data_IF_393036679359
#
_entry.id   IF_393036679359
#
_cell.length_a   1.000
_cell.length_b   1.000
_cell.length_c   1.000
_cell.angle_alpha   90.00
_cell.angle_beta   90.00
_cell.angle_gamma   90.00
#
_symmetry.space_group_name_H-M   'P 1'
#
loop_
_entity.id
_entity.type
_entity.pdbx_description
1 polymer ?
#
# COMPACT_ATOMS: atom_id res chain seq x y z
N UNK A 1 -3.34 2.55 17.17
CA UNK A 1 -3.26 2.22 16.15
C UNK A 1 -3.60 3.10 15.26
N UNK A 2 -3.04 3.78 13.97
CA UNK A 2 -3.81 4.80 13.11
C UNK A 2 -4.01 4.60 12.21
N UNK A 3 -5.37 4.98 11.69
CA UNK A 3 -6.40 5.22 10.25
C UNK A 3 -5.92 6.17 9.27
N UNK A 4 -5.57 6.10 8.44
CA UNK A 4 -5.24 6.22 7.12
C UNK A 4 -6.52 6.31 6.35
N UNK A 5 -7.01 7.43 5.70
CA UNK A 5 -8.05 7.94 4.60
C UNK A 5 -7.17 7.90 3.53
N UNK A 6 -7.09 6.98 2.63
CA UNK A 6 -6.59 6.67 1.52
C UNK A 6 -7.74 7.09 0.12
N UNK A 7 -7.43 7.98 -1.09
CA UNK A 7 -8.16 8.50 -2.16
C UNK A 7 -6.91 7.91 -3.38
N UNK A 8 -8.15 7.23 -4.21
CA UNK A 8 -7.18 6.97 -5.39
C UNK A 8 -8.47 7.11 -6.43
N UNK A 9 -7.84 7.91 -7.10
CA UNK A 9 -8.24 8.63 -8.23
C UNK A 9 -8.84 7.82 -9.71
N UNK A 10 -7.75 6.98 -9.98
CA UNK A 10 -8.05 6.13 -11.25
C UNK A 10 -6.85 4.79 -10.66
N UNK A 11 -7.38 3.58 -10.71
CA UNK A 11 -7.08 2.45 -10.00
C UNK A 11 -6.43 1.58 -10.93
N UNK A 12 -6.30 1.92 -12.84
CA UNK A 12 -6.02 1.36 -13.64
C UNK A 12 -4.54 2.36 -13.85
N UNK A 13 -4.46 3.77 -13.40
CA UNK A 13 -2.92 4.10 -13.48
C UNK A 13 -2.81 3.95 -11.75
N UNK A 14 -3.28 3.27 -10.80
CA UNK A 14 -2.37 2.80 -9.77
C UNK A 14 -1.33 1.58 -10.02
N UNK A 15 -0.53 1.79 -10.71
CA UNK A 15 0.70 0.88 -10.79
C UNK A 15 2.02 1.17 -9.76
N UNK A 16 2.86 0.49 -9.04
CA UNK A 16 4.14 1.08 -8.81
C UNK A 16 4.81 1.27 -9.84
N UNK A 17 6.12 1.16 -9.51
CA UNK A 17 7.42 1.37 -10.76
C UNK A 17 7.73 -0.01 -10.98
N UNK A 18 7.68 -0.97 -10.26
CA UNK A 18 7.62 -2.53 -10.50
C UNK A 18 6.24 -3.16 -11.16
N UNK A 19 6.56 -3.69 -12.02
CA UNK A 19 5.18 -4.53 -12.43
C UNK A 19 4.75 -5.56 -11.69
N UNK A 20 5.75 -6.15 -11.53
CA UNK A 20 5.68 -7.50 -11.07
C UNK A 20 5.24 -7.12 -9.18
N UNK A 21 5.42 -5.92 -8.85
CA UNK A 21 5.36 -5.86 -7.43
C UNK A 21 3.85 -4.64 -7.64
N UNK A 22 3.40 -4.33 -8.23
CA UNK A 22 2.32 -3.45 -8.44
C UNK A 22 1.31 -3.96 -8.33
N UNK A 23 0.24 -3.29 -7.91
CA UNK A 23 -1.40 -3.52 -7.77
C UNK A 23 -2.02 -4.42 -9.35
N UNK A 24 -2.83 -5.58 -9.41
CA UNK A 24 -3.34 -6.32 -10.28
C UNK A 24 -4.58 -6.21 -9.90
N UNK A 25 -5.60 -5.85 -10.11
CA UNK A 25 -7.15 -5.79 -9.73
C UNK A 25 -7.84 -4.80 -10.41
N UNK A 26 -9.31 -4.87 -10.15
CA UNK A 26 -9.96 -3.69 -10.64
C UNK A 26 -11.17 -3.99 -9.45
N UNK A 27 -11.15 -2.55 -8.89
CA UNK A 27 -12.11 -2.02 -7.63
C UNK A 27 -11.80 -1.82 -6.81
N UNK A 28 -12.30 -1.53 -5.55
CA UNK A 28 -12.18 -0.58 -3.77
C UNK A 28 -11.61 -1.73 -3.05
N UNK A 29 -12.68 -3.29 -3.16
CA UNK A 29 -12.29 -4.21 -2.48
C UNK A 29 -10.57 -4.89 -2.51
N UNK A 30 -10.38 -5.54 -3.42
CA UNK A 30 -9.64 -5.77 -4.16
C UNK A 30 -8.18 -5.14 -4.22
N UNK A 31 -8.57 -3.78 -4.06
CA UNK A 31 -7.58 -2.72 -3.57
C UNK A 31 -6.55 -2.61 -2.29
N UNK A 32 -8.16 -2.44 -1.37
CA UNK A 32 -7.96 -2.48 -0.05
C UNK A 32 -7.50 -4.07 0.52
N UNK A 33 -7.92 -4.59 0.16
CA UNK A 33 -7.40 -6.47 0.24
C UNK A 33 -6.17 -5.97 0.31
N UNK A 34 -5.31 -6.38 -1.18
CA UNK A 34 -4.11 -5.81 -1.12
C UNK A 34 -3.27 -5.29 -0.46
N UNK A 35 -3.80 -4.00 0.13
CA UNK A 35 -3.18 -2.96 0.82
C UNK A 35 -2.86 -3.27 1.90
N UNK A 36 -3.64 -4.57 2.49
CA UNK A 36 -3.94 -4.76 3.83
C UNK A 36 -2.83 -5.96 4.12
N UNK A 37 -3.03 -6.83 3.02
CA UNK A 37 -1.69 -7.72 2.89
C UNK A 37 -0.25 -7.53 3.14
N UNK A 38 -0.06 -6.48 2.26
CA UNK A 38 1.04 -5.37 1.87
C UNK A 38 1.30 -4.78 3.46
N UNK A 39 0.95 -4.46 4.45
CA UNK A 39 0.94 -4.28 5.32
C UNK A 39 1.28 -5.72 6.77
N UNK A 40 0.19 -6.70 6.47
CA UNK A 40 0.39 -7.49 7.13
C UNK A 40 1.81 -8.42 7.21
N UNK A 41 2.07 -8.30 5.84
CA UNK A 41 3.05 -9.66 5.52
C UNK A 41 4.94 -8.82 4.77
N UNK A 42 5.90 -9.08 5.00
CA UNK A 42 6.97 -8.73 4.64
C UNK A 42 7.20 -8.97 3.30
N UNK A 43 6.30 -9.78 2.64
CA UNK A 43 6.71 -10.85 1.05
C UNK A 43 6.71 -9.37 -0.20
N UNK A 44 6.07 -8.13 0.12
CA UNK A 44 6.08 -7.20 -0.86
C UNK A 44 7.61 -6.81 -0.72
N UNK A 45 7.95 -6.64 0.37
CA UNK A 45 9.57 -5.69 0.56
C UNK A 45 10.18 -6.83 0.19
N UNK A 46 10.65 -7.89 0.39
CA UNK A 46 11.54 -8.95 0.45
C UNK A 46 11.91 -8.97 -1.08
N UNK A 47 10.54 -8.95 -1.68
CA UNK A 47 10.67 -8.89 -3.50
C UNK A 47 11.37 -7.77 -4.00
N UNK A 48 10.90 -6.76 -3.44
CA UNK A 48 11.63 -5.21 -3.76
C UNK A 48 12.97 -4.52 -3.44
N UNK A 49 12.66 -5.60 -2.03
CA UNK A 49 14.79 -5.72 -1.26
C UNK A 49 15.87 -6.90 -2.49
N UNK A 50 15.08 -7.78 -2.38
CA UNK A 50 15.67 -8.30 -3.87
C UNK A 50 16.01 -8.19 -5.13
N UNK A 51 15.55 -6.93 -5.66
CA UNK A 51 15.54 -6.52 -7.01
C UNK A 51 16.88 -5.26 -6.79
N UNK A 52 16.51 -4.62 -5.20
CA UNK A 52 18.19 -3.42 -5.28
C UNK A 52 19.16 -3.86 -5.26
N UNK A 53 20.50 -3.43 -6.16
CA UNK A 53 21.56 -3.26 -6.62
C UNK A 53 21.94 -3.95 -5.29
N UNK A 54 22.36 -3.62 -4.06
CA UNK A 54 22.84 -4.27 -2.64
C UNK A 54 21.90 -4.38 -1.78
N UNK A 55 21.20 -5.92 -1.81
CA UNK A 55 20.16 -6.08 -1.05
C UNK A 55 20.24 -5.82 0.37
N UNK A 56 21.75 -6.18 1.15
CA UNK A 56 21.89 -6.54 2.42
C UNK A 56 22.35 -4.93 3.27
N UNK A 57 22.68 -3.87 2.40
CA UNK A 57 22.18 -2.73 2.58
C UNK A 57 21.30 -1.75 2.47
N UNK A 58 19.92 -2.29 2.42
CA UNK A 58 18.40 -2.20 2.61
C UNK A 58 17.98 -2.15 4.51
N UNK A 59 17.68 -0.61 4.88
CA UNK A 59 17.08 -0.62 6.26
C UNK A 59 16.29 -1.74 6.70
N UNK A 60 16.87 -3.05 7.25
CA UNK A 60 15.79 -3.83 8.00
C UNK A 60 14.54 -3.10 8.69
N UNK A 61 14.59 -2.16 9.22
CA UNK A 61 13.11 -1.63 9.23
C UNK A 61 11.91 -0.91 8.80
N UNK A 62 12.54 -1.12 7.32
CA UNK A 62 11.67 -1.17 6.02
C UNK A 62 10.56 -2.64 6.15
N UNK A 63 10.96 -3.60 6.75
CA UNK A 63 10.57 -4.62 6.85
C UNK A 63 9.38 -5.07 7.79
N UNK A 64 9.81 -4.26 8.73
CA UNK A 64 8.41 -4.04 10.08
C UNK A 64 7.17 -4.25 9.31
N UNK A 65 5.72 -5.23 9.67
CA UNK A 65 4.64 -5.92 9.50
C UNK A 65 3.41 -5.65 10.35
N UNK A 66 2.65 -5.32 10.29
CA UNK A 66 1.74 -5.35 11.45
C UNK A 66 0.31 -6.50 11.20
N UNK A 67 0.37 -7.71 11.67
CA UNK A 67 -0.32 -9.14 11.17
C UNK A 67 -1.98 -8.42 11.60
N UNK A 68 -2.32 -7.56 12.52
CA UNK A 68 -3.31 -6.44 13.07
C UNK A 68 -3.96 -5.53 11.89
N UNK A 69 -3.04 -5.57 10.61
CA UNK A 69 -3.72 -4.16 9.63
C UNK A 69 -4.97 -4.87 9.14
N UNK A 70 -5.83 -3.71 8.70
CA UNK A 70 -7.01 -4.17 8.20
C UNK A 70 -7.40 -2.61 7.30
N UNK A 71 -7.88 -3.17 5.78
CA UNK A 71 -8.63 -2.16 5.16
C UNK A 71 -9.49 -2.12 4.61
N UNK A 72 -10.85 -1.30 4.00
CA UNK A 72 -11.55 -1.97 3.55
C UNK A 72 -11.46 -0.78 1.96
N UNK A 73 -12.05 -0.79 1.40
CA UNK A 73 -12.56 -0.16 0.23
C UNK A 73 -13.88 0.17 -0.31
N UNK A 74 -14.38 1.15 -0.77
CA UNK A 74 -15.29 2.10 -1.36
C UNK A 74 -14.81 2.47 -2.68
N UNK A 75 -16.19 2.40 -3.20
CA UNK A 75 -16.59 3.75 -4.60
C UNK A 75 -17.27 4.55 -3.99
N UNK A 76 -16.57 6.00 -4.55
CA UNK A 76 -16.82 6.79 -3.83
C UNK A 76 -17.35 7.90 -5.36
N UNK A 77 -18.61 8.87 -5.50
CA UNK A 77 -18.88 9.33 -6.43
C UNK A 77 -17.84 10.11 -7.37
N UNK A 78 -17.78 10.24 -8.10
CA UNK A 78 -16.89 10.41 -9.46
C UNK A 78 -15.91 9.72 -9.92
N UNK A 79 -16.10 8.43 -9.62
CA UNK A 79 -14.87 6.70 -10.07
C UNK A 79 -13.96 7.02 -9.33
N UNK A 80 -14.19 7.42 -7.77
CA UNK A 80 -12.85 7.68 -6.57
C UNK A 80 -12.70 6.29 -5.92
N UNK A 81 -11.85 5.93 -5.60
CA UNK A 81 -11.67 4.65 -4.59
C UNK A 81 -11.52 5.38 -3.60
N UNK A 82 -11.98 4.96 -2.37
CA UNK A 82 -11.66 6.00 -0.90
C UNK A 82 -11.15 4.45 -0.26
N UNK A 83 -9.91 4.32 0.64
CA UNK A 83 -9.21 2.80 1.04
C UNK A 83 -9.37 3.70 2.40
N UNK A 84 -10.19 3.09 3.59
CA UNK A 84 -9.28 3.07 5.27
C UNK A 84 -8.77 1.77 5.27
N UNK A 85 -7.40 2.20 5.71
CA UNK A 85 -6.65 1.29 6.53
C UNK A 85 -6.12 1.81 7.35
N UNK A 86 -6.39 0.67 8.46
CA UNK A 86 -6.53 0.99 9.94
C UNK A 86 -4.99 -0.16 9.98
N UNK A 87 -3.68 0.38 11.05
CA UNK A 87 -2.62 -0.08 11.12
C UNK A 87 -1.71 0.88 12.06
N UNK A 88 -0.99 -0.29 12.95
CA UNK A 88 0.24 0.20 14.05
C UNK A 88 1.68 0.77 12.86
N UNK A 89 1.57 0.52 12.14
CA UNK A 89 2.26 0.60 11.32
C UNK A 89 2.80 2.58 10.99
N UNK A 90 4.19 3.15 11.19
CA UNK A 90 4.60 4.48 10.64
C UNK A 90 4.02 4.55 9.59
N UNK A 91 3.88 6.22 9.45
CA UNK A 91 3.20 6.52 8.04
C UNK A 91 4.37 6.22 6.72
N UNK A 92 5.69 6.45 7.50
CA UNK A 92 6.95 6.36 6.67
C UNK A 92 7.14 4.38 5.66
N UNK A 93 6.78 3.69 6.60
CA UNK A 93 6.19 2.69 6.47
C UNK A 93 5.00 2.13 5.12
N UNK A 94 3.81 2.87 6.06
CA UNK A 94 2.73 2.87 4.94
C UNK A 94 3.15 3.16 3.69
N UNK A 95 3.65 4.32 3.50
CA UNK A 95 3.74 5.22 1.88
C UNK A 95 5.01 4.56 1.28
N UNK A 96 5.92 4.07 2.04
CA UNK A 96 6.85 2.90 0.79
C UNK A 96 5.77 1.32 0.09
N UNK A 97 5.06 1.07 1.23
CA UNK A 97 4.47 0.18 0.90
C UNK A 97 3.14 0.62 -0.40
N UNK A 98 2.83 1.48 -0.29
CA UNK A 98 1.78 2.07 -1.34
C UNK A 98 2.68 2.53 -1.84
N UNK A 99 3.70 3.18 -2.27
CA UNK A 99 4.64 3.37 -3.70
C UNK A 99 4.99 2.04 -3.82
N UNK A 100 5.55 1.27 -3.52
CA UNK A 100 5.70 -0.23 -4.47
C UNK A 100 4.27 -1.17 -5.06
N UNK A 101 2.94 -0.25 -4.18
CA UNK A 101 1.95 -1.47 -5.05
C UNK A 101 1.13 -0.53 -5.90
N UNK A 102 0.69 0.84 -5.50
CA UNK A 102 -0.04 1.72 -6.45
C UNK A 102 0.81 3.06 -7.18
N UNK A 103 2.18 3.17 -6.63
CA UNK A 103 2.77 4.21 -7.07
C UNK A 103 2.26 5.86 -6.57
N UNK A 104 1.91 6.29 -7.28
CA UNK A 104 1.80 7.82 -7.30
C UNK A 104 0.85 8.29 -6.83
N UNK A 105 -0.52 7.07 -7.58
CA UNK A 105 -2.01 7.76 -8.13
C UNK A 105 -2.65 7.44 -6.72
N UNK A 106 -2.01 8.01 -5.64
CA UNK A 106 -3.36 7.97 -4.46
C UNK A 106 -2.78 9.11 -3.82
N UNK A 107 -3.66 9.83 -2.91
CA UNK A 107 -4.00 10.99 -2.17
C UNK A 107 -4.09 10.65 -0.70
N UNK A 108 -3.55 11.08 0.66
CA UNK A 108 -3.32 10.83 2.12
C UNK A 108 -5.13 12.16 2.01
N UNK A 109 -5.83 11.49 2.59
CA UNK A 109 -7.36 12.47 2.95
C UNK A 109 -7.13 12.81 4.29
N UNK A 110 -6.96 11.95 5.14
CA UNK A 110 -7.38 12.24 6.74
C UNK A 110 -6.11 11.36 6.92
N UNK A 111 -5.57 11.43 8.53
CA UNK A 111 -5.28 10.77 9.80
C UNK A 111 -5.55 10.73 11.34
N UNK A 112 -6.04 9.51 11.39
CA UNK A 112 -6.63 9.46 13.02
C UNK A 112 -6.26 8.35 13.93
#
# INVERSE_FOLDING_TARGET
MTTYFLSVKDIAKAKGPDPELSFEGIGPEKLAADIADAMRSDSLFQRWRAKQPDPDEVDPSLGATDASATATGELSPGDRHDVKLTTSLPMRLVKHRLNLLIGNSWELRDTR
#
